data_IF_393711914461
#
_entry.id   IF_393711914461
#
_cell.length_a   1.000
_cell.length_b   1.000
_cell.length_c   1.000
_cell.angle_alpha   90.00
_cell.angle_beta   90.00
_cell.angle_gamma   90.00
#
_symmetry.space_group_name_H-M   'P 1'
#
loop_
_entity.id
_entity.type
_entity.pdbx_description
1 polymer ?
#
# COMPACT_ATOMS: atom_id res chain seq x y z
N UNK A 1 -6.74 -4.25 15.64
CA UNK A 1 -7.67 -5.48 16.23
C UNK A 1 -8.21 -4.93 17.41
N UNK A 2 -9.13 -5.02 17.49
CA UNK A 2 -9.71 -4.59 18.69
C UNK A 2 -9.58 -5.92 19.89
N UNK A 3 -8.87 -5.10 21.69
CA UNK A 3 -8.56 -6.08 22.32
C UNK A 3 -8.55 -5.57 23.24
N UNK A 4 -9.62 -6.90 24.35
CA UNK A 4 -9.50 -6.41 25.94
C UNK A 4 -8.91 -7.10 26.67
N UNK A 5 -8.57 -6.39 27.93
CA UNK A 5 -7.84 -6.72 28.83
C UNK A 5 -8.85 -7.53 29.86
N UNK A 6 -8.52 -8.55 30.56
CA UNK A 6 -10.01 -8.71 31.40
C UNK A 6 -9.09 -8.46 33.20
N UNK A 7 -10.01 -7.59 33.51
CA UNK A 7 -9.29 -7.33 34.75
C UNK A 7 -10.77 -7.01 35.98
N UNK A 8 -10.67 -8.44 36.72
CA UNK A 8 -11.66 -8.76 37.87
C UNK A 8 -12.88 -8.87 37.53
N UNK A 9 -12.54 -9.77 36.26
CA UNK A 9 -13.78 -10.70 35.64
C UNK A 9 -14.47 -9.41 34.48
N UNK A 10 -13.60 -8.17 34.60
CA UNK A 10 -14.76 -7.33 33.64
C UNK A 10 -13.81 -7.05 32.14
N UNK A 11 -14.40 -6.99 30.76
CA UNK A 11 -13.28 -6.85 29.68
C UNK A 11 -13.41 -4.99 29.88
N UNK A 12 -12.02 -4.79 30.12
CA UNK A 12 -11.70 -3.46 29.93
C UNK A 12 -10.95 -3.31 28.75
N UNK A 13 -11.21 -1.92 27.89
CA UNK A 13 -10.63 -1.91 26.52
C UNK A 13 -8.86 -2.13 26.77
N UNK A 14 -8.14 -2.67 26.13
CA UNK A 14 -6.67 -3.32 26.24
C UNK A 14 -6.22 -1.67 26.18
N UNK A 15 -5.07 -1.40 27.32
CA UNK A 15 -4.34 -0.11 27.16
C UNK A 15 -3.07 -0.36 26.36
N UNK A 16 -3.11 -0.48 25.26
CA UNK A 16 -1.82 -0.78 24.09
C UNK A 16 -1.37 0.85 24.28
N UNK A 17 -0.20 1.42 25.08
CA UNK A 17 0.31 2.01 25.23
C UNK A 17 -0.10 3.35 23.89
N UNK A 18 0.77 4.32 23.89
CA UNK A 18 1.01 5.58 22.93
C UNK A 18 1.99 4.97 21.78
N UNK A 19 1.98 5.33 20.64
CA UNK A 19 2.77 4.82 19.82
C UNK A 19 3.68 6.08 19.57
N UNK A 20 5.43 4.94 19.56
CA UNK A 20 6.33 6.36 19.55
C UNK A 20 6.80 6.41 18.21
N UNK A 21 6.24 7.60 17.58
CA UNK A 21 6.72 8.49 16.87
C UNK A 21 8.38 8.50 16.66
N UNK A 22 9.63 8.24 15.60
CA UNK A 22 10.79 8.19 15.77
C UNK A 22 11.19 7.25 16.85
N UNK A 23 10.79 6.43 17.20
CA UNK A 23 10.87 5.59 18.40
C UNK A 23 12.18 4.07 17.95
N UNK A 24 12.23 4.54 16.72
CA UNK A 24 13.03 3.48 15.91
C UNK A 24 14.75 3.76 16.17
N UNK A 25 15.61 4.14 17.14
CA UNK A 25 16.98 3.85 17.32
C UNK A 25 17.87 3.14 16.88
N UNK A 26 18.83 3.26 16.34
CA UNK A 26 19.88 2.08 15.61
C UNK A 26 20.01 0.77 16.58
N UNK A 27 19.42 0.92 17.79
CA UNK A 27 20.03 0.17 18.66
C UNK A 27 18.49 -1.16 19.13
N UNK A 28 17.56 -0.31 18.60
CA UNK A 28 16.01 -1.15 18.44
C UNK A 28 16.66 -2.17 17.16
N UNK A 29 16.80 -1.09 15.92
CA UNK A 29 16.88 -1.92 14.60
C UNK A 29 17.77 -2.78 15.03
N UNK A 30 18.94 -2.70 15.44
CA UNK A 30 19.94 -4.22 15.62
C UNK A 30 19.19 -5.29 16.68
N UNK A 31 18.10 -4.66 17.50
CA UNK A 31 17.73 -5.92 18.32
C UNK A 31 16.36 -6.24 17.60
N UNK A 32 16.06 -5.78 16.72
CA UNK A 32 15.09 -6.11 15.74
C UNK A 32 16.02 -7.20 14.41
N UNK A 33 17.27 -6.80 14.08
CA UNK A 33 17.84 -7.52 13.61
C UNK A 33 18.29 -8.64 14.38
N UNK A 34 18.67 -8.95 15.43
CA UNK A 34 19.16 -9.81 16.15
C UNK A 34 18.07 -11.11 16.31
N UNK A 35 16.75 -10.84 16.26
CA UNK A 35 15.56 -11.89 16.54
C UNK A 35 15.01 -11.68 15.23
N UNK A 36 15.06 -11.27 14.06
CA UNK A 36 14.25 -10.75 12.77
C UNK A 36 13.28 -12.42 12.19
N UNK A 37 14.11 -13.43 12.65
CA UNK A 37 13.52 -15.02 12.49
C UNK A 37 12.05 -14.96 13.14
N UNK A 38 12.33 -14.71 14.32
CA UNK A 38 11.28 -14.73 15.53
C UNK A 38 9.96 -13.96 15.01
N UNK A 39 10.51 -12.62 14.66
CA UNK A 39 9.87 -11.59 13.90
C UNK A 39 8.96 -12.24 12.95
N UNK A 40 9.61 -12.25 11.69
CA UNK A 40 8.95 -12.92 10.60
C UNK A 40 8.10 -14.10 10.84
N UNK A 41 8.39 -14.87 12.00
CA UNK A 41 7.60 -15.81 12.16
C UNK A 41 7.87 -17.15 11.27
N UNK A 42 8.55 -17.19 10.27
CA UNK A 42 8.37 -18.10 9.03
C UNK A 42 9.90 -19.07 9.72
N UNK A 43 10.27 -20.37 9.22
CA UNK A 43 10.92 -21.60 9.13
C UNK A 43 12.18 -20.65 8.01
N UNK A 44 13.19 -20.07 8.67
CA UNK A 44 14.05 -19.87 7.71
C UNK A 44 15.31 -20.16 8.46
N UNK A 45 16.46 -21.12 7.69
CA UNK A 45 17.71 -21.62 7.76
C UNK A 45 18.88 -20.34 7.60
N UNK A 46 19.34 -19.66 8.64
CA UNK A 46 20.28 -18.23 8.29
C UNK A 46 21.60 -18.62 8.33
N UNK A 47 22.22 -17.92 7.16
CA UNK A 47 23.22 -18.01 6.71
C UNK A 47 24.49 -16.78 6.83
N UNK A 48 23.96 -16.09 6.74
CA UNK A 48 25.25 -14.49 6.80
C UNK A 48 24.42 -13.27 6.95
N UNK A 49 24.91 -11.97 7.56
CA UNK A 49 24.48 -11.10 7.94
C UNK A 49 25.15 -9.78 7.18
N UNK A 50 25.72 -10.31 5.88
CA UNK A 50 26.56 -10.04 4.98
C UNK A 50 26.09 -9.45 3.40
N UNK A 51 26.16 -8.43 2.93
CA UNK A 51 26.24 -8.11 1.74
C UNK A 51 27.34 -9.14 0.57
N UNK A 52 26.51 -9.96 0.34
CA UNK A 52 27.60 -10.83 -0.26
C UNK A 52 28.37 -10.16 -1.53
N UNK A 53 28.01 -9.55 -2.48
CA UNK A 53 27.90 -9.08 -3.71
C UNK A 53 28.90 -7.61 -3.93
N UNK A 54 29.98 -7.97 -3.96
CA UNK A 54 31.45 -6.60 -3.71
C UNK A 54 31.04 -5.67 -4.92
N UNK A 55 30.49 -4.94 -5.11
CA UNK A 55 30.22 -3.79 -6.23
C UNK A 55 29.44 -2.45 -5.59
N UNK A 56 29.25 -2.00 -4.36
CA UNK A 56 29.16 -0.65 -3.85
C UNK A 56 29.51 -0.91 -2.27
N UNK A 57 30.70 0.52 -2.23
CA UNK A 57 31.51 1.32 -1.16
C UNK A 57 29.92 1.68 -0.34
N UNK A 58 29.10 2.15 -1.28
CA UNK A 58 28.19 3.04 0.45
C UNK A 58 27.64 1.92 0.90
N UNK A 59 26.96 2.38 2.15
CA UNK A 59 26.95 2.05 3.15
C UNK A 59 25.55 1.25 3.63
N UNK A 60 25.65 0.37 2.44
CA UNK A 60 24.79 -0.65 2.26
C UNK A 60 23.90 -1.11 4.08
N UNK A 61 23.07 -1.02 4.06
CA UNK A 61 22.14 -1.85 5.68
C UNK A 61 22.70 -3.11 5.58
N UNK A 62 22.79 -4.06 6.52
CA UNK A 62 22.92 -5.39 6.99
C UNK A 62 21.73 -6.35 6.32
N UNK A 63 22.12 -7.19 5.43
CA UNK A 63 20.97 -8.01 5.36
C UNK A 63 21.34 -9.43 5.54
N UNK A 64 20.38 -10.53 6.13
CA UNK A 64 20.45 -11.44 6.42
C UNK A 64 19.94 -12.63 4.99
N UNK A 65 21.32 -12.97 4.62
CA UNK A 65 20.54 -14.46 3.62
C UNK A 65 20.56 -15.18 4.75
N UNK A 66 19.70 -16.38 3.71
CA UNK A 66 18.83 -17.44 4.67
C UNK A 66 17.81 -18.23 3.50
N UNK A 67 17.63 -19.90 3.86
CA UNK A 67 16.95 -20.48 3.14
C UNK A 67 15.38 -20.79 3.41
N UNK A 68 14.53 -21.11 2.88
CA UNK A 68 13.43 -21.06 3.25
C UNK A 68 13.06 -22.66 3.20
N UNK A 69 12.36 -23.65 4.10
CA UNK A 69 12.64 -24.96 3.55
C UNK A 69 12.22 -25.80 2.27
N UNK A 70 11.98 -25.65 1.79
CA UNK A 70 12.41 -25.82 0.12
C UNK A 70 13.78 -25.73 -0.76
N UNK A 71 14.07 -24.76 -0.02
CA UNK A 71 15.84 -24.31 -0.69
C UNK A 71 16.23 -23.44 -1.49
N UNK A 72 14.89 -22.87 -1.32
CA UNK A 72 14.71 -21.16 -2.47
C UNK A 72 15.62 -20.13 -1.51
N UNK A 73 16.70 -19.49 -2.18
CA UNK A 73 17.29 -18.14 -1.75
C UNK A 73 15.96 -17.12 -0.51
N UNK A 74 16.46 -16.52 0.39
CA UNK A 74 15.76 -15.60 1.02
C UNK A 74 16.47 -14.67 1.59
N UNK A 75 16.36 -13.47 0.69
CA UNK A 75 16.75 -11.62 1.23
C UNK A 75 16.03 -11.57 2.94
N UNK A 76 16.67 -10.99 3.79
CA UNK A 76 16.03 -10.12 4.68
C UNK A 76 16.59 -9.25 5.25
N UNK A 77 15.92 -8.04 5.04
CA UNK A 77 16.29 -6.57 5.09
C UNK A 77 15.93 -5.90 5.87
N UNK A 78 16.32 -5.34 6.85
CA UNK A 78 15.85 -4.44 8.31
C UNK A 78 15.80 -3.20 7.87
N UNK A 79 15.05 -2.42 7.28
CA UNK A 79 15.22 -0.97 7.31
C UNK A 79 14.17 0.29 8.65
N UNK A 80 14.92 1.43 8.25
CA UNK A 80 14.16 2.84 8.64
C UNK A 80 13.13 3.00 8.21
N UNK A 81 13.25 3.33 6.98
CA UNK A 81 12.22 3.93 6.09
C UNK A 81 12.32 3.24 5.05
N UNK A 82 10.96 2.49 3.65
CA UNK A 82 11.07 2.09 3.12
C UNK A 82 10.16 2.91 1.86
N UNK A 83 11.14 3.41 1.14
CA UNK A 83 11.05 4.22 -0.16
C UNK A 83 11.11 4.27 -1.41
N UNK A 84 10.75 4.53 -2.49
CA UNK A 84 10.64 4.14 -3.78
C UNK A 84 12.19 3.74 -4.14
N UNK A 85 13.29 4.68 -3.64
CA UNK A 85 15.17 3.89 -4.08
C UNK A 85 15.20 3.23 -3.31
N UNK A 86 15.06 2.96 -2.01
CA UNK A 86 15.28 2.06 -1.35
C UNK A 86 14.44 0.86 -1.63
N UNK A 87 13.37 0.38 -2.38
CA UNK A 87 12.36 -0.62 -3.03
C UNK A 87 12.86 -1.15 -4.17
N UNK A 88 13.64 0.14 -4.86
CA UNK A 88 14.09 -1.05 -6.10
C UNK A 88 15.84 -0.82 -5.69
N UNK A 89 16.39 -0.58 -4.85
CA UNK A 89 17.39 -0.86 -4.73
C UNK A 89 17.87 -2.48 -3.93
N UNK A 90 16.76 -2.50 -2.80
CA UNK A 90 16.42 -3.66 -2.45
C UNK A 90 16.45 -5.02 -3.35
N UNK A 91 15.01 -4.69 -4.58
CA UNK A 91 15.08 -5.48 -5.61
C UNK A 91 16.51 -6.03 -6.15
N UNK A 92 17.02 -5.04 -6.63
CA UNK A 92 18.66 -5.03 -7.44
C UNK A 92 19.43 -5.74 -6.70
N UNK A 93 19.91 -5.80 -5.41
CA UNK A 93 20.55 -6.62 -4.56
C UNK A 93 20.06 -7.96 -4.38
N UNK A 94 18.41 -8.12 -4.15
CA UNK A 94 17.35 -9.50 -4.39
C UNK A 94 18.15 -10.67 -5.79
N UNK A 95 18.18 -9.39 -6.76
CA UNK A 95 18.79 -10.77 -8.27
C UNK A 95 19.92 -10.83 -8.11
N UNK A 96 21.43 -10.40 -7.39
CA UNK A 96 22.11 -11.12 -7.06
C UNK A 96 22.17 -11.66 -5.94
N UNK A 97 21.56 -11.57 -4.79
CA UNK A 97 21.04 -12.90 -4.03
C UNK A 97 20.32 -14.28 -4.52
N UNK A 98 19.67 -13.97 -5.58
CA UNK A 98 18.93 -14.92 -6.20
C UNK A 98 20.17 -15.59 -6.97
N UNK A 99 20.76 -15.08 -7.50
CA UNK A 99 21.76 -15.56 -8.80
C UNK A 99 23.21 -16.83 -7.78
N UNK A 100 22.90 -16.93 -6.24
CA UNK A 100 24.15 -17.63 -5.38
C UNK A 100 23.87 -19.15 -6.11
N UNK A 101 24.84 -19.87 -5.76
CA UNK A 101 24.86 -21.39 -5.88
C UNK A 101 24.84 -21.73 -4.32
N UNK A 102 24.70 -23.11 -4.30
CA UNK A 102 24.87 -23.80 -3.11
C UNK A 102 25.86 -23.82 -2.48
N UNK A 103 27.37 -23.99 -3.24
CA UNK A 103 28.44 -24.17 -3.05
C UNK A 103 28.80 -22.97 -1.98
N UNK A 104 28.71 -21.13 -2.80
CA UNK A 104 28.96 -19.91 -2.33
C UNK A 104 28.32 -19.64 -1.10
N UNK A 105 27.10 -20.17 -0.98
CA UNK A 105 25.82 -20.12 0.35
C UNK A 105 27.03 -20.83 1.46
N UNK A 106 27.38 -22.39 1.52
CA UNK A 106 28.07 -23.13 2.16
C UNK A 106 29.62 -22.43 2.53
N UNK A 107 29.90 -21.38 1.77
CA UNK A 107 31.05 -21.06 2.05
C UNK A 107 31.14 -19.66 2.84
N UNK A 108 29.83 -18.80 2.62
CA UNK A 108 29.65 -18.02 4.15
C UNK A 108 28.84 -18.15 4.81
N UNK A 109 28.55 -19.53 5.37
CA UNK A 109 27.91 -20.13 6.53
C UNK A 109 29.28 -19.75 7.76
N UNK A 110 28.97 -19.31 8.37
CA UNK A 110 29.72 -19.16 10.09
C UNK A 110 30.02 -20.61 10.31
N UNK A 111 29.72 -21.70 10.62
CA UNK A 111 30.23 -22.76 10.73
C UNK A 111 30.74 -23.81 9.43
N UNK A 112 30.77 -23.12 8.16
CA UNK A 112 31.61 -23.60 7.17
C UNK A 112 30.89 -24.74 6.43
N UNK A 113 31.29 -25.33 5.35
CA UNK A 113 30.62 -26.27 4.56
C UNK A 113 30.22 -27.44 4.73
N UNK A 114 30.97 -27.79 6.18
CA UNK A 114 30.49 -29.15 6.89
C UNK A 114 29.14 -28.88 7.98
N UNK A 115 29.58 -27.62 8.35
CA UNK A 115 28.44 -27.41 9.27
C UNK A 115 27.17 -27.09 8.89
N UNK A 116 27.14 -26.31 7.80
CA UNK A 116 26.05 -25.92 6.59
C UNK A 116 25.45 -27.10 6.31
N UNK A 117 25.84 -28.41 5.77
CA UNK A 117 25.61 -29.06 5.41
C UNK A 117 24.32 -30.26 6.58
N UNK A 118 25.25 -29.96 7.95
CA UNK A 118 24.64 -30.31 8.92
C UNK A 118 23.28 -29.79 9.51
N UNK A 119 23.26 -28.55 9.73
CA UNK A 119 22.55 -27.81 10.15
C UNK A 119 20.99 -27.80 9.02
N UNK A 120 21.24 -27.74 8.00
CA UNK A 120 20.31 -27.79 6.59
C UNK A 120 20.00 -29.11 6.79
N UNK A 121 20.51 -30.23 6.51
CA UNK A 121 19.67 -31.34 7.11
C UNK A 121 18.95 -31.55 8.21
N UNK A 122 19.22 -31.32 9.44
CA UNK A 122 19.04 -30.94 10.45
C UNK A 122 17.48 -30.08 10.91
N UNK A 123 17.59 -28.86 9.77
CA UNK A 123 16.36 -28.25 9.62
C UNK A 123 15.54 -28.67 8.34
N UNK A 124 15.67 -29.49 7.28
CA UNK A 124 15.11 -29.78 7.06
C UNK A 124 14.03 -31.47 7.40
N UNK A 125 14.68 -32.18 8.46
CA UNK A 125 14.25 -33.21 9.45
C UNK A 125 13.25 -32.69 10.36
N UNK A 126 13.20 -31.23 10.34
CA UNK A 126 11.78 -30.65 11.07
C UNK A 126 10.76 -30.04 10.76
N UNK A 127 10.75 -30.37 9.32
CA UNK A 127 9.73 -29.39 8.16
C UNK A 127 8.98 -30.57 7.74
N UNK A 128 7.64 -30.14 7.36
CA UNK A 128 6.97 -30.90 6.58
C UNK A 128 7.42 -31.41 5.37
N UNK A 129 7.19 -32.82 4.61
CA UNK A 129 7.59 -33.39 3.64
C UNK A 129 7.69 -32.73 2.45
N UNK A 130 6.72 -31.18 2.12
CA UNK A 130 6.56 -30.91 0.93
C UNK A 130 5.93 -29.39 1.54
N UNK A 131 7.02 -28.59 1.73
CA UNK A 131 6.92 -27.05 2.27
C UNK A 131 6.28 -26.23 1.31
N UNK A 132 5.33 -25.24 1.04
CA UNK A 132 5.45 -24.61 0.46
C UNK A 132 6.80 -23.87 -0.04
N UNK A 133 6.62 -22.80 -1.46
CA UNK A 133 7.89 -22.32 -1.58
C UNK A 133 7.51 -20.33 -0.35
N UNK A 134 8.65 -20.36 -0.08
CA UNK A 134 8.39 -18.82 0.87
C UNK A 134 8.78 -17.63 0.20
N UNK A 135 8.62 -16.69 0.74
CA UNK A 135 9.37 -15.21 -0.79
C UNK A 135 10.54 -15.56 -0.46
N UNK A 136 10.79 -14.47 -1.37
CA UNK A 136 12.06 -14.66 -2.11
C UNK A 136 13.15 -13.44 -1.14
N UNK A 137 12.21 -12.68 -1.04
CA UNK A 137 12.98 -11.16 0.06
C UNK A 137 11.85 -10.74 1.11
N UNK A 138 12.10 -11.00 2.26
CA UNK A 138 11.19 -10.53 3.16
C UNK A 138 12.17 -9.05 3.78
N UNK A 139 11.03 -7.76 3.61
CA UNK A 139 11.50 -6.41 4.10
C UNK A 139 10.70 -6.25 5.35
N UNK A 140 11.57 -6.23 6.57
CA UNK A 140 11.13 -5.55 7.69
C UNK A 140 11.49 -3.97 8.18
N UNK A 141 10.47 -3.06 8.08
CA UNK A 141 10.57 -1.66 7.89
C UNK A 141 9.67 -0.87 9.25
N UNK A 142 10.32 0.03 9.89
CA UNK A 142 9.81 0.73 10.64
C UNK A 142 9.15 2.20 10.17
N UNK A 143 9.15 1.93 8.88
CA UNK A 143 8.17 3.15 8.02
C UNK A 143 8.07 2.98 6.95
N UNK A 144 6.97 3.58 6.05
CA UNK A 144 6.90 2.94 4.90
C UNK A 144 6.11 4.25 4.05
N UNK A 145 6.71 4.64 3.20
CA UNK A 145 6.50 5.81 2.43
C UNK A 145 4.78 5.57 1.73
N UNK A 146 3.81 6.60 1.73
CA UNK A 146 2.16 6.41 0.51
C UNK A 146 2.58 5.51 -0.81
N UNK A 147 4.01 6.61 -1.10
CA UNK A 147 3.66 6.43 -2.59
C UNK A 147 4.30 4.87 -3.13
N UNK A 148 5.00 3.98 -1.83
CA UNK A 148 5.13 2.70 -2.30
C UNK A 148 4.06 1.58 -1.98
N UNK A 149 3.12 2.10 -1.08
CA UNK A 149 2.29 1.03 -1.01
C UNK A 149 1.11 0.22 -1.90
N UNK A 150 1.01 1.16 -2.87
CA UNK A 150 0.55 0.61 -4.03
C UNK A 150 1.35 -0.79 -5.08
N UNK A 151 2.48 -0.28 -4.99
CA UNK A 151 3.56 -1.29 -5.41
C UNK A 151 3.76 -2.57 -4.75
N UNK A 152 3.56 -2.28 -3.31
CA UNK A 152 3.86 -3.51 -2.42
C UNK A 152 2.65 -4.28 -2.37
N UNK A 153 1.23 -3.97 -2.66
CA UNK A 153 0.25 -4.70 -3.26
C UNK A 153 0.42 -5.52 -4.24
N UNK A 154 0.93 -5.15 -5.35
CA UNK A 154 1.47 -5.99 -6.54
C UNK A 154 2.26 -7.13 -6.32
N UNK A 155 3.60 -6.68 -5.15
CA UNK A 155 4.77 -7.18 -5.52
C UNK A 155 4.67 -8.22 -4.46
N UNK A 156 3.53 -8.48 -3.78
CA UNK A 156 3.20 -9.66 -2.31
C UNK A 156 2.62 -10.43 -3.21
N UNK A 157 2.04 -10.47 -5.01
CA UNK A 157 1.71 -11.41 -5.52
C UNK A 157 3.20 -12.58 -6.45
N UNK A 158 4.14 -11.70 -6.03
CA UNK A 158 5.64 -12.08 -6.89
C UNK A 158 6.67 -12.68 -5.76
N UNK A 159 6.06 -13.09 -4.45
CA UNK A 159 7.15 -13.48 -3.26
C UNK A 159 8.01 -12.80 -2.97
N UNK A 160 7.52 -11.57 -2.93
CA UNK A 160 8.39 -10.45 -2.01
C UNK A 160 7.37 -10.51 -0.70
N UNK A 161 8.00 -10.01 0.76
CA UNK A 161 6.46 -10.14 1.85
C UNK A 161 7.33 -9.03 2.39
N UNK A 162 6.84 -8.03 2.72
CA UNK A 162 6.79 -6.30 3.35
C UNK A 162 6.32 -6.47 5.08
N UNK A 163 7.29 -6.23 6.20
CA UNK A 163 6.32 -6.18 7.91
C UNK A 163 6.37 -4.95 7.64
N UNK A 164 5.49 -4.33 8.52
CA UNK A 164 5.37 -2.77 9.28
C UNK A 164 5.64 -3.05 10.50
N UNK A 165 6.30 -2.50 10.90
CA UNK A 165 6.92 -2.38 12.49
C UNK A 165 6.44 -0.90 13.34
N UNK A 166 5.57 -1.24 14.37
CA UNK A 166 5.02 0.03 15.00
C UNK A 166 5.76 -0.34 16.62
N UNK A 167 6.37 1.05 17.04
CA UNK A 167 6.98 0.71 18.49
C UNK A 167 5.91 1.65 19.08
N UNK A 168 5.33 0.67 20.76
CA UNK A 168 4.18 1.23 21.47
C UNK A 168 5.11 1.11 22.90
N UNK A 169 4.89 2.67 23.24
CA UNK A 169 5.04 2.43 24.73
C UNK A 169 3.87 2.51 26.29
N UNK A 170 4.13 1.60 26.67
CA UNK A 170 2.96 1.32 27.35
C UNK A 170 3.19 2.14 28.98
N UNK A 171 2.17 2.30 29.85
CA UNK A 171 2.17 3.46 30.96
C UNK A 171 3.37 2.55 32.21
N UNK A 172 3.78 1.27 31.93
CA UNK A 172 4.95 0.88 33.23
C UNK A 172 6.07 1.34 32.44
N UNK A 173 5.96 1.83 30.90
CA UNK A 173 7.91 2.23 30.97
C UNK A 173 8.12 1.45 29.41
N UNK A 174 7.52 0.12 29.68
CA UNK A 174 8.31 -0.72 28.98
C UNK A 174 8.10 -0.27 27.15
N UNK A 175 8.61 -0.92 25.85
CA UNK A 175 8.34 -0.65 25.07
C UNK A 175 7.94 -2.17 23.97
N UNK A 176 7.11 -2.01 23.33
CA UNK A 176 6.44 -3.44 22.54
C UNK A 176 6.24 -2.95 21.09
N UNK A 177 7.05 -3.77 20.49
CA UNK A 177 6.82 -3.83 18.97
C UNK A 177 5.77 -4.42 18.30
N UNK A 178 5.24 -4.21 17.55
CA UNK A 178 3.77 -4.38 17.35
C UNK A 178 4.04 -4.78 15.58
N UNK A 179 3.73 -5.66 14.89
CA UNK A 179 4.80 -5.96 13.64
C UNK A 179 3.55 -6.83 12.70
N UNK A 180 3.16 -6.00 11.62
CA UNK A 180 1.89 -6.13 11.05
C UNK A 180 2.74 -7.13 9.32
N UNK A 181 1.59 -7.90 8.71
CA UNK A 181 2.22 -7.75 7.33
C UNK A 181 1.17 -7.23 6.08
N UNK A 182 2.29 -6.20 5.87
CA UNK A 182 2.00 -5.42 4.43
C UNK A 182 1.71 -6.54 3.25
N UNK A 183 0.65 -6.97 3.45
CA UNK A 183 0.03 -8.15 2.16
C UNK A 183 -1.06 -7.12 1.34
N UNK A 184 -1.25 -7.66 0.16
CA UNK A 184 -1.93 -6.99 -0.88
C UNK A 184 -3.37 -6.71 0.19
N UNK A 185 -3.36 -5.15 0.40
CA UNK A 185 -5.00 -4.47 0.71
C UNK A 185 -5.71 -4.97 -0.36
N UNK A 186 -6.62 -6.02 0.38
CA UNK A 186 -7.75 -6.18 -0.64
C UNK A 186 -8.93 -5.12 -0.40
N UNK A 187 -9.11 -4.24 -2.04
CA UNK A 187 -9.48 -3.52 -1.78
C UNK A 187 -11.10 -3.60 -1.66
N UNK A 188 -11.63 -3.94 -0.94
CA UNK A 188 -12.34 -3.58 0.12
C UNK A 188 -12.78 -2.23 0.31
N UNK A 189 -13.32 -1.59 -0.90
CA UNK A 189 -13.99 -0.59 -0.02
C UNK A 189 -14.77 -1.00 1.06
N UNK A 190 -14.73 -0.48 1.83
CA UNK A 190 -15.66 0.08 3.23
C UNK A 190 -16.52 0.83 2.76
N UNK A 191 -17.08 1.03 1.25
CA UNK A 191 -18.19 1.43 0.94
C UNK A 191 -19.40 0.87 1.62
N UNK A 192 -19.40 1.44 3.07
CA UNK A 192 -20.84 1.33 3.75
C UNK A 192 -21.28 0.03 3.91
N UNK A 193 -20.93 -0.58 4.96
CA UNK A 193 -22.40 -1.10 5.30
C UNK A 193 -23.42 -0.63 6.28
N UNK A 194 -23.90 0.51 5.14
CA UNK A 194 -25.18 0.96 5.64
C UNK A 194 -25.98 1.66 4.25
N UNK A 195 -26.32 0.44 3.61
CA UNK A 195 -27.90 0.61 3.01
C UNK A 195 -28.75 -0.70 3.54
N UNK A 196 -29.01 -0.29 4.72
CA UNK A 196 -30.26 -0.18 5.29
C UNK A 196 -31.45 0.43 5.11
N UNK A 197 -32.15 -0.33 3.90
CA UNK A 197 -32.89 0.22 3.72
C UNK A 197 -33.67 1.63 3.21
N UNK A 198 -34.40 1.84 1.81
CA UNK A 198 -35.68 2.32 1.43
C UNK A 198 -35.72 3.39 0.41
N UNK A 199 -36.39 3.31 -0.73
CA UNK A 199 -36.86 4.05 -1.36
C UNK A 199 -36.76 4.93 -2.25
N UNK A 200 -35.86 4.45 -3.60
CA UNK A 200 -36.08 5.13 -4.90
C UNK A 200 -36.96 4.15 -5.81
N UNK A 201 -37.79 3.98 -5.93
CA UNK A 201 -38.74 3.10 -7.23
C UNK A 201 -38.43 3.93 -8.57
N UNK A 202 -37.44 3.71 -9.53
CA UNK A 202 -36.93 3.89 -10.51
C UNK A 202 -36.90 2.92 -11.72
N UNK A 203 -38.17 3.24 -12.48
CA UNK A 203 -38.38 2.55 -13.90
C UNK A 203 -36.96 1.82 -14.55
N UNK A 204 -36.97 0.67 -14.64
CA UNK A 204 -36.60 -0.38 -15.90
C UNK A 204 -37.05 -0.01 -16.97
N UNK A 205 -36.53 0.72 -17.86
CA UNK A 205 -37.18 0.73 -19.27
C UNK A 205 -36.64 -0.07 -20.44
N UNK A 206 -36.82 -1.11 -20.76
CA UNK A 206 -35.94 -2.03 -21.29
C UNK A 206 -36.11 -2.12 -22.87
N UNK A 207 -34.67 -1.35 -23.20
CA UNK A 207 -34.32 -1.54 -24.54
C UNK A 207 -33.21 -2.33 -25.33
N UNK A 208 -33.93 -3.41 -26.45
CA UNK A 208 -33.30 -4.11 -27.12
C UNK A 208 -32.62 -3.60 -28.16
N UNK A 209 -31.35 -4.28 -28.09
CA UNK A 209 -30.61 -4.39 -29.44
C UNK A 209 -29.81 -5.36 -29.63
N UNK A 210 -29.07 -6.26 -30.43
CA UNK A 210 -29.19 -7.52 -30.54
C UNK A 210 -27.89 -8.60 -31.20
N UNK A 211 -27.94 -9.64 -30.68
CA UNK A 211 -26.73 -10.75 -30.94
C UNK A 211 -26.98 -11.11 -32.48
N UNK A 212 -25.79 -11.00 -33.21
CA UNK A 212 -25.51 -12.09 -34.37
C UNK A 212 -24.41 -13.22 -34.37
N UNK A 213 -24.69 -14.07 -34.67
CA UNK A 213 -24.60 -15.41 -34.69
C UNK A 213 -22.82 -15.37 -35.53
N UNK A 214 -22.02 -16.69 -34.90
CA UNK A 214 -21.87 -18.17 -35.77
C UNK A 214 -21.58 -19.13 -35.11
N UNK A 215 -21.67 -20.28 -35.94
CA UNK A 215 -21.77 -21.47 -35.66
C UNK A 215 -20.24 -22.60 -35.97
N UNK A 216 -20.08 -23.29 -34.49
CA UNK A 216 -19.74 -24.45 -35.27
C UNK A 216 -19.13 -25.45 -36.30
N UNK A 217 -18.31 -26.40 -36.38
CA UNK A 217 -18.36 -27.31 -36.79
C UNK A 217 -18.80 -28.35 -37.41
N UNK A 218 -18.28 -29.11 -38.41
CA UNK A 218 -18.11 -30.84 -38.12
C UNK A 218 -17.39 -31.19 -39.67
N UNK A 219 -16.79 -32.19 -39.35
CA UNK A 219 -16.17 -33.13 -40.24
C UNK A 219 -17.21 -34.34 -40.95
N UNK A 220 -16.69 -34.97 -42.13
CA UNK A 220 -15.60 -35.33 -42.52
C UNK A 220 -15.80 -35.77 -44.30
N UNK A 221 -15.55 -36.47 -45.28
CA UNK A 221 -14.43 -37.28 -45.29
C UNK A 221 -13.62 -37.59 -46.76
N UNK A 222 -12.58 -38.35 -46.97
CA UNK A 222 -12.62 -39.76 -48.32
C UNK A 222 -11.72 -38.40 -49.37
N UNK A 223 -10.93 -39.12 -49.21
CA UNK A 223 -10.04 -39.92 -51.29
C UNK A 223 -9.58 -39.14 -52.32
N UNK A 224 -8.02 -38.77 -51.94
CA UNK A 224 -7.31 -39.34 -53.42
C UNK A 224 -7.59 -38.97 -54.30
N UNK A 225 -5.98 -39.18 -55.25
CA UNK A 225 -5.87 -38.84 -56.26
C UNK A 225 -4.38 -38.04 -56.72
N UNK A 226 -3.25 -37.31 -57.05
CA UNK A 226 -1.98 -37.56 -57.45
C UNK A 226 -1.80 -37.39 -58.44
N UNK A 227 -0.33 -37.27 -58.82
CA UNK A 227 0.80 -37.33 -59.58
C UNK A 227 -0.20 -35.38 -60.43
N UNK A 228 1.30 -34.89 -60.29
CA UNK A 228 3.01 -34.58 -60.60
C UNK A 228 3.16 -34.45 -62.18
N UNK A 229 3.22 -33.06 -62.91
CA UNK A 229 3.98 -33.38 -64.26
C UNK A 229 5.04 -32.44 -64.34
N UNK A 230 6.00 -32.32 -64.86
CA UNK A 230 7.56 -31.39 -65.02
C UNK A 230 7.87 -30.84 -66.16
N UNK A 231 8.41 -29.69 -66.57
CA UNK A 231 9.60 -29.88 -67.24
C UNK A 231 9.62 -28.54 -68.17
N UNK A 232 10.77 -27.63 -67.73
CA UNK A 232 11.56 -26.72 -68.02
C UNK A 232 11.82 -26.29 -69.38
N UNK A 233 12.00 -24.96 -69.55
CA UNK A 233 13.44 -24.58 -70.54
C UNK A 233 12.87 -22.93 -70.63
N UNK A 234 14.03 -22.04 -70.59
CA UNK A 234 15.16 -21.80 -70.73
C UNK A 234 15.85 -20.61 -70.46
N UNK A 235 17.42 -20.93 -70.32
CA UNK A 235 18.26 -20.20 -69.99
C UNK A 235 18.29 -19.22 -71.41
N UNK A 236 18.99 -17.46 -70.84
CA UNK A 236 21.05 -17.57 -71.34
C UNK A 236 21.28 -16.49 -70.57
N UNK A 237 22.06 -16.47 -70.26
CA UNK A 237 23.40 -15.65 -69.13
C UNK A 237 23.82 -14.38 -69.95
N UNK A 238 24.62 -13.08 -69.49
CA UNK A 238 24.86 -12.76 -68.17
C UNK A 238 24.72 -11.08 -67.92
N UNK A 239 25.54 -10.61 -66.98
CA UNK A 239 26.72 -10.92 -66.18
C UNK A 239 26.51 -10.35 -65.00
N UNK A 240 27.75 -10.51 -63.86
CA UNK A 240 27.76 -10.74 -62.34
C UNK A 240 28.16 -8.74 -61.70
N UNK A 241 26.83 -8.45 -60.67
CA UNK A 241 27.64 -7.83 -59.55
C UNK A 241 26.98 -8.27 -58.72
N UNK A 242 28.01 -8.62 -57.66
CA UNK A 242 27.51 -8.69 -55.82
C UNK A 242 27.24 -7.97 -55.46
N UNK A 243 25.97 -8.03 -54.32
CA UNK A 243 25.75 -7.07 -53.34
C UNK A 243 24.71 -7.86 -52.31
N UNK A 244 24.96 -7.70 -51.00
CA UNK A 244 24.35 -8.78 -50.39
C UNK A 244 23.13 -8.19 -49.38
N UNK A 245 22.32 -9.22 -48.74
CA UNK A 245 20.86 -8.94 -48.38
C UNK A 245 20.50 -8.17 -47.28
N UNK A 246 19.40 -7.60 -47.48
CA UNK A 246 19.03 -6.25 -46.33
C UNK A 246 18.55 -7.08 -44.96
N UNK A 247 18.68 -7.17 -43.78
CA UNK A 247 17.94 -7.48 -42.47
C UNK A 247 16.85 -7.50 -42.22
N UNK A 248 16.29 -8.34 -41.05
CA UNK A 248 14.85 -8.48 -40.73
C UNK A 248 14.11 -7.28 -39.90
N UNK A 249 12.56 -7.43 -40.30
CA UNK A 249 11.62 -6.08 -39.67
C UNK A 249 11.76 -6.57 -37.91
N UNK A 250 11.68 -5.50 -37.13
CA UNK A 250 11.59 -5.42 -35.75
C UNK A 250 9.94 -5.53 -35.40
N UNK A 251 10.22 -6.34 -33.65
CA UNK A 251 8.92 -6.35 -33.13
C UNK A 251 8.59 -4.94 -32.46
N UNK A 252 7.11 -5.05 -32.65
CA UNK A 252 6.04 -3.99 -32.63
C UNK A 252 6.25 -3.67 -31.24
N UNK A 253 6.64 -2.61 -30.14
CA UNK A 253 6.19 -2.19 -28.72
C UNK A 253 4.67 -1.58 -28.90
N UNK A 254 3.85 -2.19 -27.48
CA UNK A 254 2.82 -1.95 -27.01
C UNK A 254 3.10 -0.49 -26.60
N UNK A 255 2.88 0.96 -26.40
CA UNK A 255 2.31 2.06 -25.87
C UNK A 255 1.81 2.18 -24.97
N UNK A 256 2.08 2.46 -23.60
CA UNK A 256 1.12 2.85 -22.34
C UNK A 256 0.09 4.00 -22.68
N UNK A 257 -0.96 3.82 -22.42
CA UNK A 257 -2.37 4.61 -22.91
C UNK A 257 -2.08 6.65 -22.34
N UNK A 258 -1.26 7.29 -23.48
CA UNK A 258 -1.32 8.80 -22.92
C UNK A 258 -2.69 9.15 -22.51
N UNK A 259 -3.12 9.97 -21.24
CA UNK A 259 -4.13 10.43 -21.11
C UNK A 259 -5.06 11.54 -21.90
N UNK A 260 -5.76 10.99 -22.19
CA UNK A 260 -6.91 11.70 -22.87
C UNK A 260 -7.19 13.58 -22.73
N UNK A 261 -7.45 14.14 -23.69
CA UNK A 261 -7.20 15.49 -23.77
C UNK A 261 -8.75 15.96 -22.76
N UNK A 262 -9.31 14.82 -22.22
CA UNK A 262 -10.58 15.13 -21.04
C UNK A 262 -10.06 14.74 -19.97
N UNK A 263 -9.04 13.70 -20.04
CA UNK A 263 -8.21 13.47 -18.59
C UNK A 263 -7.22 14.12 -18.08
N UNK A 264 -6.79 14.62 -18.95
CA UNK A 264 -5.64 15.97 -18.90
C UNK A 264 -5.92 17.27 -18.33
N UNK A 265 -7.74 17.65 -18.92
CA UNK A 265 -8.83 18.82 -18.28
C UNK A 265 -9.09 18.73 -17.14
N UNK A 266 -9.31 17.44 -16.82
CA UNK A 266 -9.98 16.75 -15.31
C UNK A 266 -9.47 17.18 -13.85
N UNK A 267 -7.98 16.25 -14.97
CA UNK A 267 -6.44 16.54 -13.94
C UNK A 267 -6.44 18.26 -13.68
N UNK A 268 -5.70 18.89 -14.52
CA UNK A 268 -5.85 20.33 -14.09
C UNK A 268 -6.71 21.33 -13.84
N UNK A 269 -7.79 21.50 -13.61
CA UNK A 269 -9.33 21.62 -13.32
C UNK A 269 -9.21 20.92 -11.42
N UNK A 270 -8.83 19.53 -11.74
CA UNK A 270 -9.06 19.23 -9.85
C UNK A 270 -7.60 20.21 -9.36
N UNK A 271 -6.52 19.92 -10.10
CA UNK A 271 -5.58 20.39 -9.84
C UNK A 271 -5.52 22.19 -9.40
N UNK A 272 -6.37 22.84 -10.70
CA UNK A 272 -6.86 24.20 -9.96
C UNK A 272 -7.90 24.47 -8.67
N UNK A 273 -8.69 23.50 -8.01
CA UNK A 273 -9.23 23.50 -7.17
C UNK A 273 -8.39 23.58 -6.03
N UNK A 274 -7.47 22.52 -5.47
CA UNK A 274 -6.10 22.47 -4.94
C UNK A 274 -5.00 23.67 -5.08
N UNK A 275 -5.42 24.69 -6.07
CA UNK A 275 -4.54 25.72 -5.94
C UNK A 275 -4.32 26.75 -5.28
N UNK A 276 -5.85 27.07 -5.01
CA UNK A 276 -6.26 28.14 -4.83
C UNK A 276 -6.83 28.23 -2.93
N UNK A 277 -5.76 27.99 -1.98
CA UNK A 277 -6.20 27.27 -0.70
C UNK A 277 -5.13 27.21 0.25
N UNK A 278 -4.09 28.31 0.76
CA UNK A 278 -3.21 29.09 1.75
C UNK A 278 -3.86 28.28 2.67
N UNK A 279 -2.96 29.00 3.70
CA UNK A 279 -2.98 28.82 5.35
C UNK A 279 -4.52 29.54 5.85
N UNK A 280 -5.43 29.03 6.17
CA UNK A 280 -7.18 29.87 6.40
C UNK A 280 -7.26 30.31 8.15
N UNK A 281 -6.96 31.86 8.11
CA UNK A 281 -7.45 32.03 9.44
C UNK A 281 -8.59 31.83 9.48
N UNK A 282 -9.28 31.91 11.48
CA UNK A 282 -10.68 31.48 11.41
C UNK A 282 -11.43 32.64 11.01
N UNK A 283 -12.53 31.99 10.35
CA UNK A 283 -12.64 32.88 9.54
C UNK A 283 -14.12 32.26 8.44
N UNK A 284 -15.42 32.55 8.03
CA UNK A 284 -16.45 31.45 7.21
C UNK A 284 -15.57 30.78 6.16
N UNK A 285 -15.01 31.58 5.38
CA UNK A 285 -13.26 30.60 4.83
C UNK A 285 -13.35 29.20 4.62
N UNK A 286 -13.13 29.67 6.04
CA UNK A 286 -12.02 28.18 6.58
C UNK A 286 -13.56 27.22 7.00
N UNK A 287 -15.04 27.90 7.62
CA UNK A 287 -15.96 26.88 7.32
C UNK A 287 -16.24 26.01 6.31
N UNK A 288 -16.11 26.98 4.82
CA UNK A 288 -16.31 26.37 4.24
C UNK A 288 -15.57 25.37 3.80
N UNK A 289 -14.22 25.53 3.97
CA UNK A 289 -13.36 24.50 3.60
C UNK A 289 -13.46 23.32 4.66
N UNK A 290 -13.96 23.34 5.56
CA UNK A 290 -13.74 22.48 6.57
C UNK A 290 -15.20 21.74 6.18
N UNK A 291 -16.31 22.25 5.92
CA UNK A 291 -17.26 21.30 5.19
C UNK A 291 -16.66 20.78 4.12
N UNK A 292 -16.16 21.37 3.27
CA UNK A 292 -16.43 21.18 1.65
C UNK A 292 -15.81 19.52 1.83
N UNK A 293 -14.36 19.80 2.92
CA UNK A 293 -13.87 18.69 2.78
C UNK A 293 -14.42 17.08 3.34
N UNK A 294 -15.07 17.49 4.80
CA UNK A 294 -16.18 15.62 4.81
C UNK A 294 -17.20 16.13 3.89
N UNK A 295 -17.73 16.95 2.71
CA UNK A 295 -18.68 17.20 1.84
C UNK A 295 -20.13 16.80 2.20
N UNK A 296 -20.81 16.45 3.46
CA UNK A 296 -21.87 16.14 3.89
C UNK A 296 -21.76 17.65 5.10
N UNK A 297 -23.28 17.60 5.46
CA UNK A 297 -23.53 18.40 7.46
C UNK A 297 -22.92 17.21 7.85
N UNK A 298 -21.92 18.37 8.62
CA UNK A 298 -21.44 17.70 10.23
C UNK A 298 -22.15 18.14 11.01
N UNK A 299 -22.56 17.38 11.92
CA UNK A 299 -22.61 17.63 13.23
C UNK A 299 -21.85 18.70 14.12
N UNK A 300 -22.05 19.55 14.34
CA UNK A 300 -21.26 20.01 15.75
C UNK A 300 -22.36 19.93 17.18
N UNK A 301 -21.18 20.01 17.95
CA UNK A 301 -21.91 19.32 19.70
C UNK A 301 -20.90 21.00 20.95
N UNK A 302 -21.78 21.26 21.43
CA UNK A 302 -21.53 22.15 22.24
C UNK A 302 -21.83 21.07 24.09
N UNK A 303 -20.94 20.89 24.95
CA UNK A 303 -20.97 20.28 26.32
C UNK A 303 -20.50 21.62 27.15
N UNK A 304 -22.25 22.20 27.65
CA UNK A 304 -22.20 23.09 28.61
C UNK A 304 -23.23 22.74 29.42
N UNK A 305 -23.18 23.68 30.59
CA UNK A 305 -24.66 24.10 31.38
C UNK A 305 -25.76 23.78 30.33
N UNK A 306 -26.02 23.62 29.08
CA UNK A 306 -26.86 23.26 28.36
C UNK A 306 -26.32 22.66 27.39
N UNK A 307 -26.28 21.31 26.81
CA UNK A 307 -25.42 20.92 25.69
C UNK A 307 -26.43 21.58 24.43
N UNK A 308 -25.52 21.62 23.47
CA UNK A 308 -26.11 22.32 22.20
C UNK A 308 -25.98 21.18 20.93
N UNK A 309 -26.83 20.92 20.14
CA UNK A 309 -26.16 20.24 18.76
C UNK A 309 -26.09 21.48 17.66
N UNK A 310 -25.52 21.45 16.54
CA UNK A 310 -25.66 22.23 15.38
C UNK A 310 -25.11 21.44 14.13
N UNK A 311 -25.71 22.18 13.05
CA UNK A 311 -25.43 21.24 11.77
C UNK A 311 -24.30 22.20 10.89
N UNK A 312 -22.89 21.80 11.05
CA UNK A 312 -21.96 22.68 9.47
C UNK A 312 -22.38 22.23 8.02
N UNK A 313 -22.66 22.75 7.08
CA UNK A 313 -23.00 22.38 6.09
C UNK A 313 -21.58 22.40 5.52
N UNK A 314 -21.75 22.06 3.80
CA UNK A 314 -20.78 22.05 3.10
C UNK A 314 -20.56 23.52 2.51
N UNK A 315 -21.03 24.69 2.98
CA UNK A 315 -20.83 25.66 2.52
C UNK A 315 -20.24 26.95 3.44
N UNK A 316 -20.19 26.22 4.90
CA UNK A 316 -19.94 26.93 5.75
C UNK A 316 -20.51 27.19 6.47
N UNK A 317 -21.87 27.30 6.65
CA UNK A 317 -23.09 27.82 7.06
C UNK A 317 -23.59 26.39 8.20
N UNK A 318 -23.64 27.46 9.42
CA UNK A 318 -23.85 26.48 11.02
C UNK A 318 -25.47 27.00 11.06
N UNK A 319 -26.02 25.96 10.82
CA UNK A 319 -27.64 25.77 11.41
C UNK A 319 -27.78 25.46 13.13
N UNK A 320 -28.34 26.14 13.90
CA UNK A 320 -28.77 25.69 15.19
C UNK A 320 -30.10 25.99 15.58
N UNK A 321 -31.03 26.04 16.35
CA UNK A 321 -32.36 25.85 16.21
C UNK A 321 -32.79 27.47 16.41
N UNK A 322 -31.81 27.78 16.53
CA UNK A 322 -31.94 29.64 16.35
C UNK A 322 -32.17 30.46 15.02
N UNK A 323 -31.28 30.01 14.38
CA UNK A 323 -31.14 29.82 12.77
C UNK A 323 -29.94 29.85 12.15
N UNK A 324 -29.57 30.23 10.99
CA UNK A 324 -28.16 30.19 10.09
C UNK A 324 -27.21 30.97 10.47
N UNK A 325 -25.85 30.74 10.86
CA UNK A 325 -24.92 31.51 11.21
C UNK A 325 -23.50 31.16 10.05
N UNK A 326 -22.58 32.29 10.20
CA UNK A 326 -21.57 32.02 9.85
C UNK A 326 -20.19 32.26 10.61
N UNK A 327 -20.48 32.74 11.36
CA UNK A 327 -19.13 32.49 12.49
C UNK A 327 -19.90 31.10 13.92
N UNK A 328 -19.13 30.54 14.04
CA UNK A 328 -18.94 29.75 14.91
C UNK A 328 -19.52 31.06 16.74
N UNK A 329 -19.22 31.61 16.72
CA UNK A 329 -19.67 32.08 18.13
C UNK A 329 -20.62 33.09 17.82
N UNK A 330 -21.12 33.30 16.84
CA UNK A 330 -22.49 34.16 16.93
C UNK A 330 -23.30 32.74 16.75
N UNK A 331 -23.58 31.50 16.75
CA UNK A 331 -23.96 30.45 16.71
C UNK A 331 -24.43 30.23 18.13
N UNK A 332 -22.76 30.29 19.06
CA UNK A 332 -23.30 30.31 20.46
C UNK A 332 -24.26 31.19 21.52
N UNK A 333 -24.01 32.67 20.65
CA UNK A 333 -24.62 33.92 21.52
C UNK A 333 -26.35 33.67 20.99
N UNK A 334 -26.82 33.03 19.49
CA UNK A 334 -28.09 33.12 19.30
C UNK A 334 -28.68 31.52 20.37
N UNK A 335 -28.00 30.54 21.08
CA UNK A 335 -28.85 29.75 21.66
C UNK A 335 -27.95 30.44 23.41
N UNK A 336 -27.90 31.59 23.59
CA UNK A 336 -27.81 31.92 25.10
C UNK A 336 -25.99 32.05 25.72
N UNK A 337 -25.08 31.29 24.66
CA UNK A 337 -23.74 30.82 25.06
C UNK A 337 -22.80 32.19 25.03
N UNK A 338 -22.94 33.12 26.05
CA UNK A 338 -22.09 34.02 25.81
C UNK A 338 -20.64 34.46 26.35
N UNK A 339 -19.62 35.00 25.64
CA UNK A 339 -18.45 34.90 26.19
C UNK A 339 -16.90 34.16 26.07
N UNK A 340 -17.51 32.59 25.07
CA UNK A 340 -16.69 32.22 24.83
C UNK A 340 -16.65 32.18 22.94
N UNK A 341 -15.22 31.89 22.77
CA UNK A 341 -14.91 31.57 20.94
C UNK A 341 -15.41 30.76 20.48
N UNK A 342 -16.24 30.26 19.59
CA UNK A 342 -17.39 29.18 19.01
C UNK A 342 -16.08 28.47 18.37
N UNK A 343 -14.80 28.53 17.88
CA UNK A 343 -13.61 27.83 17.11
C UNK A 343 -13.08 27.05 18.27
N UNK A 344 -13.12 27.81 19.73
CA UNK A 344 -12.70 26.58 20.77
C UNK A 344 -13.63 25.37 21.44
N UNK A 345 -14.88 25.85 21.44
CA UNK A 345 -16.04 25.54 22.06
C UNK A 345 -16.94 24.25 20.98
N UNK A 346 -17.16 24.68 19.84
CA UNK A 346 -17.90 23.33 18.80
C UNK A 346 -16.76 22.64 18.58
N UNK A 347 -17.42 21.35 18.99
CA UNK A 347 -16.82 19.71 18.88
C UNK A 347 -17.16 19.09 17.71
N UNK A 348 -16.79 18.81 17.29
CA UNK A 348 -16.60 17.81 15.43
C UNK A 348 -17.71 16.37 15.90
N UNK A 349 -18.49 16.17 15.56
CA UNK A 349 -19.26 14.78 15.86
C UNK A 349 -19.72 14.19 16.88
N UNK A 350 -18.98 14.30 17.99
CA UNK A 350 -20.04 14.28 19.72
C UNK A 350 -18.76 15.15 20.12
N UNK A 351 -18.88 14.90 21.88
CA UNK A 351 -18.49 16.05 22.70
C UNK A 351 -16.76 15.65 23.22
N UNK A 352 -16.26 14.41 22.55
CA UNK A 352 -14.68 13.88 22.42
C UNK A 352 -14.25 14.47 21.25
N UNK A 353 -15.04 15.01 20.36
CA UNK A 353 -14.82 14.80 19.16
C UNK A 353 -13.51 16.02 19.04
N UNK A 354 -12.78 16.59 17.95
CA UNK A 354 -11.80 17.70 17.94
C UNK A 354 -12.56 18.89 17.60
N UNK A 355 -12.02 20.16 18.16
CA UNK A 355 -12.70 20.97 18.20
C UNK A 355 -12.54 22.00 16.62
N UNK A 356 -13.67 23.29 16.28
CA UNK A 356 -13.06 23.74 15.21
C UNK A 356 -12.10 24.38 14.62
N UNK A 357 -11.20 24.52 16.01
CA UNK A 357 -10.07 25.16 16.04
C UNK A 357 -8.87 24.44 15.89
N UNK A 358 -9.18 23.09 16.64
CA UNK A 358 -7.61 21.68 16.31
C UNK A 358 -7.89 21.14 14.64
N UNK A 359 -9.51 21.04 14.09
CA UNK A 359 -9.84 21.29 12.91
C UNK A 359 -8.93 21.72 11.69
N UNK A 360 -9.50 23.08 12.58
CA UNK A 360 -8.95 24.46 11.52
C UNK A 360 -6.83 24.28 11.39
N UNK A 361 -6.83 24.01 12.50
CA UNK A 361 -5.25 24.19 12.48
C UNK A 361 -4.50 22.41 12.06
N UNK A 362 -5.39 21.22 12.03
CA UNK A 362 -5.03 20.30 10.99
C UNK A 362 -4.98 20.59 9.67
N UNK A 363 -6.00 21.32 9.33
CA UNK A 363 -6.21 21.31 7.95
C UNK A 363 -5.23 22.50 7.32
N UNK A 364 -4.26 23.20 8.22
CA UNK A 364 -3.51 24.22 7.93
C UNK A 364 -2.57 23.27 7.95
N UNK A 365 -2.25 22.25 8.39
CA UNK A 365 -0.67 21.34 8.67
C UNK A 365 -0.60 20.71 7.65
N UNK A 366 -1.41 20.08 6.79
CA UNK A 366 -1.60 19.73 5.43
C UNK A 366 -1.25 21.08 4.31
N UNK A 367 -1.30 22.16 4.55
CA UNK A 367 -0.16 23.13 3.53
C UNK A 367 0.67 24.02 4.02
N UNK A 368 1.48 23.04 5.30
CA UNK A 368 2.58 23.60 5.40
C UNK A 368 3.86 23.01 5.44
N UNK A 369 4.02 21.74 5.01
CA UNK A 369 4.84 20.91 4.42
C UNK A 369 5.77 21.03 2.72
#
# INVERSE_FOLDING_TARGET
>A
MTLFELEDGHLVPAQFGHEVVDGFTPEVLDAVRAQVLEIISRPLFPITWRNIMRHSEAASTPRLTALDASGQVVAVEVLDCLDAETLIDSLSRLADTASMSWTDLASEYSGGVEGFKRGWFQFRESMPPSPPHGPRLVIVAASITEEVRPALDVLSSSGIEVHEMSLRQMSNGRAFLEVSIVGPRMYGHRANLLLGENSAQGMLEEQVIPQLEKHKEPATDTASIAQADVLAKRKTHAHARVEEEPPSAPTRRVGVPFPSRLERRRAAHRERLNTSQGPWPRSPQALEAMGASVGRSVTLVYEGDTPVEAELSAQGVITVSAGEFRDPTDALVAQGIDGRDGWDAWHIGDQYGPTLAEALTELNSQFGA
#
